data_IF_877586487400
#
_entry.id   IF_877586487400
#
_cell.length_a   1.000
_cell.length_b   1.000
_cell.length_c   1.000
_cell.angle_alpha   90.00
_cell.angle_beta   90.00
_cell.angle_gamma   90.00
#
_symmetry.space_group_name_H-M   'P 1'
#
loop_
_entity.id
_entity.type
_entity.pdbx_description
1 polymer ?
#
# COMPACT_ATOMS: atom_id res chain seq x y z
N UNK A 1 6.98 6.90 12.23
CA UNK A 1 5.36 6.79 12.13
C UNK A 1 4.54 5.21 12.77
N UNK A 2 3.93 5.04 13.69
CA UNK A 2 3.59 3.79 14.18
C UNK A 2 1.89 3.82 13.72
N UNK A 3 1.92 2.55 13.25
CA UNK A 3 0.24 2.46 12.93
C UNK A 3 -0.21 1.93 14.10
N UNK A 4 -1.58 2.03 14.06
CA UNK A 4 -2.59 1.25 14.99
C UNK A 4 -3.29 0.94 14.44
N UNK A 5 -4.26 -0.13 15.27
CA UNK A 5 -5.83 -0.55 14.72
C UNK A 5 -6.63 0.29 14.61
N UNK A 6 -7.52 0.08 13.75
CA UNK A 6 -9.00 0.93 13.64
C UNK A 6 -8.21 2.55 13.22
N UNK A 7 -6.95 2.75 13.03
CA UNK A 7 -6.63 4.05 12.59
C UNK A 7 -6.46 3.78 10.90
N UNK A 8 -6.85 4.74 9.90
CA UNK A 8 -7.15 4.89 8.62
C UNK A 8 -5.48 4.62 8.22
N UNK A 9 -5.20 3.79 7.38
CA UNK A 9 -3.55 3.13 6.68
C UNK A 9 -3.37 4.82 5.72
N UNK A 10 -1.71 4.88 5.98
CA UNK A 10 -1.77 6.40 5.48
C UNK A 10 -1.49 5.63 4.07
N UNK A 11 -2.04 7.23 3.19
CA UNK A 11 -2.14 7.01 1.25
C UNK A 11 -0.58 6.60 1.50
N UNK A 12 -0.30 6.04 0.16
CA UNK A 12 1.57 5.47 -0.29
C UNK A 12 1.48 5.67 -1.85
N UNK A 13 2.33 6.37 -2.31
CA UNK A 13 2.87 6.33 -3.59
C UNK A 13 4.11 6.13 -3.78
N UNK A 14 4.27 4.08 -4.62
CA UNK A 14 5.13 3.53 -4.88
C UNK A 14 5.45 3.22 -6.63
N UNK A 15 6.31 3.28 -6.87
CA UNK A 15 6.53 2.75 -8.12
C UNK A 15 5.58 1.20 -8.57
N UNK A 16 5.22 0.90 -9.51
CA UNK A 16 4.86 -0.28 -9.83
C UNK A 16 5.96 -1.30 -10.13
N UNK A 17 5.56 -2.18 -10.79
CA UNK A 17 6.66 -3.41 -11.63
C UNK A 17 7.30 -2.90 -13.05
N UNK A 18 6.83 -1.68 -13.36
CA UNK A 18 6.93 -1.12 -14.84
C UNK A 18 7.54 0.22 -14.42
N UNK A 19 7.65 0.95 -13.44
CA UNK A 19 8.06 1.77 -12.79
C UNK A 19 7.27 3.19 -12.90
N UNK A 20 5.90 2.90 -13.26
CA UNK A 20 5.23 3.72 -13.17
C UNK A 20 4.50 4.07 -11.65
N UNK A 21 4.28 5.31 -10.84
CA UNK A 21 3.67 5.71 -9.75
C UNK A 21 2.17 5.35 -9.57
N UNK A 22 1.85 4.62 -8.90
CA UNK A 22 1.07 4.21 -8.05
C UNK A 22 0.37 4.36 -6.56
N UNK A 23 -0.77 4.87 -6.77
CA UNK A 23 -1.24 5.26 -5.15
C UNK A 23 -2.24 4.72 -4.82
N UNK A 24 -2.31 4.12 -3.40
CA UNK A 24 -2.62 3.01 -2.49
C UNK A 24 -4.41 3.45 -2.42
N UNK A 25 -4.96 4.50 -2.31
CA UNK A 25 -6.38 5.08 -2.46
C UNK A 25 -6.90 4.52 -3.86
N UNK A 26 -6.06 5.03 -4.68
CA UNK A 26 -6.76 4.22 -6.21
C UNK A 26 -6.59 2.51 -6.15
N UNK A 27 -6.04 1.84 -5.72
CA UNK A 27 -5.93 0.43 -5.84
C UNK A 27 -7.38 0.21 -4.89
N UNK A 28 -6.99 1.06 -3.37
CA UNK A 28 -8.39 0.17 -2.44
C UNK A 28 -9.25 0.79 -3.21
N UNK A 29 -9.85 -0.20 -3.69
CA UNK A 29 -11.29 0.04 -4.22
C UNK A 29 -12.66 0.13 -2.71
N UNK A 30 -13.86 -0.48 -3.37
CA UNK A 30 -14.91 -0.66 -1.97
C UNK A 30 -14.77 -1.65 -1.47
N UNK A 31 -13.72 -2.56 -1.65
CA UNK A 31 -13.77 -4.34 -0.68
C UNK A 31 -12.67 -3.82 -0.03
N UNK A 32 -12.48 -5.25 1.14
CA UNK A 32 -11.63 -5.24 1.77
C UNK A 32 -10.34 -5.39 1.72
N UNK A 33 -9.05 -4.75 1.79
CA UNK A 33 -8.04 -5.23 0.79
C UNK A 33 -7.05 -5.65 1.71
N UNK A 34 -5.76 -6.18 1.80
CA UNK A 34 -4.37 -6.85 2.17
C UNK A 34 -3.41 -6.08 1.69
N UNK A 35 -2.98 -5.41 2.55
CA UNK A 35 -1.62 -4.87 2.14
C UNK A 35 -0.39 -5.60 2.74
N UNK A 36 0.88 -6.28 1.91
CA UNK A 36 1.57 -6.95 2.20
C UNK A 36 3.43 -6.59 1.56
N UNK A 37 4.13 -6.21 2.58
CA UNK A 37 5.32 -5.78 2.35
C UNK A 37 6.01 -7.05 2.05
N UNK A 38 7.00 -6.66 1.53
CA UNK A 38 7.75 -8.00 1.18
C UNK A 38 9.29 -7.50 0.54
N UNK A 39 10.24 -7.60 1.56
CA UNK A 39 11.52 -7.14 1.46
C UNK A 39 12.31 -7.44 0.42
N UNK A 40 11.74 -8.46 -0.21
CA UNK A 40 12.58 -9.39 -0.59
C UNK A 40 13.56 -10.73 -0.31
N UNK A 41 13.73 -11.44 -1.19
CA UNK A 41 15.04 -11.93 -1.16
C UNK A 41 16.34 -12.05 -1.85
N UNK A 42 17.30 -11.89 -1.27
CA UNK A 42 18.31 -12.39 -2.07
C UNK A 42 18.67 -13.95 -2.11
#
# INVERSE_FOLDING_TARGET
>A
MKLKIGERFPDIELPDQDGQQANLSELVGKFPFILSFYRGYW
#
